data_IF_506176589866
#
_entry.id   IF_506176589866
#
_cell.length_a   1.000
_cell.length_b   1.000
_cell.length_c   1.000
_cell.angle_alpha   90.00
_cell.angle_beta   90.00
_cell.angle_gamma   90.00
#
_symmetry.space_group_name_H-M   'P 1'
#
loop_
_entity.id
_entity.type
_entity.pdbx_description
1 polymer ?
#
# COMPACT_ATOMS: atom_id res chain seq x y z
N UNK A 1 -9.94 -20.62 -4.15
CA UNK A 1 -8.91 -20.68 -3.47
C UNK A 1 -8.64 -19.84 -2.17
N UNK A 2 -8.01 -21.32 -1.27
CA UNK A 2 -7.87 -20.69 0.13
C UNK A 2 -6.26 -19.59 0.29
N UNK A 3 -6.58 -18.91 1.73
CA UNK A 3 -5.56 -18.17 1.83
C UNK A 3 -5.40 -17.63 3.59
N UNK A 4 -4.45 -18.21 4.03
CA UNK A 4 -4.03 -18.31 5.50
C UNK A 4 -2.81 -17.03 5.53
N UNK A 5 -3.05 -16.18 6.46
CA UNK A 5 -1.86 -15.23 6.47
C UNK A 5 -1.63 -15.11 8.36
N UNK A 6 -0.64 -15.21 8.66
CA UNK A 6 -0.33 -14.92 9.88
C UNK A 6 1.28 -15.08 10.71
N UNK A 7 1.45 -14.84 11.69
CA UNK A 7 2.29 -14.47 12.40
C UNK A 7 3.07 -15.93 13.19
N UNK A 8 4.24 -16.39 13.41
CA UNK A 8 4.29 -16.89 14.47
C UNK A 8 5.59 -16.24 15.81
N UNK A 9 4.50 -16.29 16.68
CA UNK A 9 5.20 -16.18 18.11
C UNK A 9 6.50 -17.41 18.84
N UNK A 10 7.45 -16.69 19.24
CA UNK A 10 8.09 -17.59 19.60
C UNK A 10 8.63 -17.03 21.28
N UNK A 11 7.86 -17.66 22.51
CA UNK A 11 7.44 -16.76 23.40
C UNK A 11 9.24 -17.17 24.08
N UNK A 12 10.40 -17.83 24.06
CA UNK A 12 11.48 -17.81 24.59
C UNK A 12 12.64 -17.03 24.03
N UNK A 13 12.47 -16.96 22.63
CA UNK A 13 13.25 -15.57 21.94
C UNK A 13 12.81 -14.48 22.24
N UNK A 14 11.01 -14.03 22.22
CA UNK A 14 10.41 -12.95 22.97
C UNK A 14 10.98 -12.62 24.42
N UNK A 15 11.21 -13.64 25.38
CA UNK A 15 11.32 -12.87 26.44
C UNK A 15 12.87 -13.11 26.72
N UNK A 16 13.74 -13.30 26.13
CA UNK A 16 15.17 -12.71 26.17
C UNK A 16 15.31 -11.56 25.96
N UNK A 17 14.36 -10.61 24.95
CA UNK A 17 14.78 -8.91 24.51
C UNK A 17 14.43 -8.40 25.69
N UNK A 18 15.38 -7.37 25.80
CA UNK A 18 15.69 -6.16 26.98
C UNK A 18 14.12 -5.79 27.22
N UNK A 19 14.03 -5.56 28.56
CA UNK A 19 12.34 -4.67 28.72
C UNK A 19 12.45 -3.63 27.93
N UNK A 20 11.27 -3.61 27.87
CA UNK A 20 10.80 -2.56 26.28
C UNK A 20 11.39 -2.55 25.26
N UNK A 21 11.55 -3.35 24.75
CA UNK A 21 12.13 -3.44 23.39
C UNK A 21 11.47 -5.26 22.88
N UNK A 22 11.56 -4.82 21.79
CA UNK A 22 10.90 -6.07 21.18
C UNK A 22 11.70 -6.69 20.28
N UNK A 23 11.80 -8.16 20.71
CA UNK A 23 12.12 -9.26 19.94
C UNK A 23 12.47 -9.10 18.69
N UNK A 24 14.31 -9.11 17.85
CA UNK A 24 13.99 -9.36 16.27
C UNK A 24 13.29 -9.88 15.47
N UNK A 25 13.16 -11.24 16.47
CA UNK A 25 12.54 -13.03 16.11
C UNK A 25 11.70 -13.40 16.90
N UNK A 26 10.13 -13.67 16.03
CA UNK A 26 9.05 -14.82 17.48
C UNK A 26 8.67 -13.57 18.22
N UNK A 27 8.61 -12.61 17.99
CA UNK A 27 7.87 -11.64 18.78
C UNK A 27 6.95 -10.51 17.59
N UNK A 28 5.52 -10.68 18.20
CA UNK A 28 5.08 -9.83 17.66
C UNK A 28 4.52 -8.51 18.49
N UNK A 29 4.62 -7.03 17.55
CA UNK A 29 4.42 -5.79 18.21
C UNK A 29 2.64 -5.72 18.98
N UNK A 30 2.73 -4.85 19.71
CA UNK A 30 1.36 -4.39 19.87
C UNK A 30 0.41 -3.73 18.79
N UNK A 31 1.45 -3.08 18.26
CA UNK A 31 0.48 -2.09 17.05
C UNK A 31 0.59 -2.83 15.82
N UNK A 32 1.38 -4.45 15.87
CA UNK A 32 0.90 -5.26 14.65
C UNK A 32 -0.21 -6.39 14.95
N UNK A 33 -0.57 -6.26 16.12
CA UNK A 33 -1.39 -7.14 16.86
C UNK A 33 -2.59 -6.46 16.39
N UNK A 34 -2.68 -5.40 15.85
CA UNK A 34 -3.96 -4.88 15.76
C UNK A 34 -4.49 -4.98 14.41
N UNK A 35 -3.79 -5.49 13.23
CA UNK A 35 -3.64 -5.33 12.19
C UNK A 35 -5.04 -6.12 11.12
N UNK A 36 -5.96 -7.01 12.35
CA UNK A 36 -7.53 -7.44 12.03
C UNK A 36 -8.04 -7.38 13.54
N UNK A 37 -9.47 -6.99 13.52
CA UNK A 37 -10.46 -7.06 14.21
C UNK A 37 -10.35 -8.38 14.90
N UNK A 38 -10.89 -9.46 14.19
CA UNK A 38 -10.43 -10.72 14.25
C UNK A 38 -9.54 -11.41 14.27
N UNK A 39 -8.64 -12.00 15.03
CA UNK A 39 -7.39 -13.01 15.65
C UNK A 39 -7.73 -14.38 15.65
N UNK A 40 -7.34 -15.32 15.80
CA UNK A 40 -7.28 -16.79 16.02
C UNK A 40 -5.60 -17.06 16.27
N UNK A 41 -5.66 -17.87 17.61
CA UNK A 41 -4.30 -18.34 18.04
C UNK A 41 -4.39 -19.78 18.25
N UNK A 42 -3.22 -20.70 18.01
CA UNK A 42 -3.02 -21.96 17.85
C UNK A 42 -1.74 -22.33 18.52
N UNK A 43 -1.80 -23.29 19.74
CA UNK A 43 -0.68 -24.06 20.34
C UNK A 43 -0.51 -25.52 19.87
N UNK A 44 0.29 -25.85 20.25
CA UNK A 44 0.50 -27.24 19.93
C UNK A 44 1.37 -27.85 21.00
N UNK A 45 1.23 -29.10 21.85
CA UNK A 45 2.27 -30.19 22.94
C UNK A 45 3.47 -29.91 22.84
N UNK A 46 3.53 -30.49 21.40
CA UNK A 46 5.07 -30.52 20.94
C UNK A 46 5.70 -29.40 20.55
N UNK A 47 5.52 -27.76 20.55
CA UNK A 47 5.75 -27.18 20.40
C UNK A 47 5.53 -26.17 21.48
N UNK A 48 5.10 -26.12 22.78
CA UNK A 48 5.13 -25.26 23.52
C UNK A 48 5.97 -23.78 23.61
N UNK A 49 6.85 -23.58 23.18
CA UNK A 49 7.29 -22.35 23.00
C UNK A 49 7.01 -21.47 21.64
N UNK A 50 6.05 -21.85 20.78
CA UNK A 50 5.54 -21.74 19.50
C UNK A 50 4.00 -21.70 19.58
N UNK A 51 3.51 -20.27 19.23
CA UNK A 51 1.98 -19.87 19.06
C UNK A 51 1.94 -19.36 17.64
N UNK A 52 0.84 -20.16 16.83
CA UNK A 52 0.92 -19.02 15.36
C UNK A 52 -0.98 -18.30 15.58
N UNK A 53 -0.76 -16.78 15.42
CA UNK A 53 -1.44 -15.82 15.26
C UNK A 53 -1.79 -15.67 13.77
N UNK A 54 -3.47 -16.33 13.27
CA UNK A 54 -3.68 -16.26 12.20
C UNK A 54 -4.33 -14.44 12.18
N UNK A 55 -4.24 -13.97 11.09
CA UNK A 55 -4.91 -12.66 10.87
C UNK A 55 -5.69 -12.96 9.54
N UNK A 56 -5.62 -13.49 8.41
CA UNK A 56 -6.41 -13.84 7.62
C UNK A 56 -6.86 -15.12 7.32
N UNK A 57 -7.59 -15.94 7.70
CA UNK A 57 -8.23 -16.90 7.08
C UNK A 57 -9.91 -16.80 6.29
N UNK A 58 -9.24 -16.96 4.72
CA UNK A 58 -10.41 -16.91 3.56
C UNK A 58 -10.51 -18.16 2.34
N UNK A 59 -11.64 -18.42 1.80
CA UNK A 59 -11.57 -18.73 0.78
C UNK A 59 -12.64 -18.01 -0.10
N UNK A 60 -12.91 -17.92 -1.26
CA UNK A 60 -13.62 -17.51 -2.70
C UNK A 60 -15.28 -17.10 -1.97
N UNK A 61 -15.85 -17.51 -0.57
CA UNK A 61 -16.94 -17.58 -0.17
C UNK A 61 -17.04 -16.21 0.62
N UNK A 62 -15.14 -16.14 1.91
CA UNK A 62 -15.00 -14.94 2.46
C UNK A 62 -14.05 -15.60 3.69
N UNK A 63 -14.40 -14.71 4.59
CA UNK A 63 -13.84 -15.37 5.66
C UNK A 63 -14.00 -16.59 6.23
N UNK A 64 -12.93 -17.02 6.31
CA UNK A 64 -13.22 -18.81 7.48
C UNK A 64 -12.72 -18.95 8.25
N UNK A 65 -12.86 -19.73 9.30
CA UNK A 65 -12.10 -19.87 10.70
C UNK A 65 -10.88 -20.96 10.53
N UNK A 66 -9.54 -20.65 10.40
CA UNK A 66 -8.72 -21.74 9.73
C UNK A 66 -8.69 -23.07 10.31
N UNK A 67 -8.71 -23.85 9.61
CA UNK A 67 -8.71 -25.05 9.65
C UNK A 67 -7.77 -25.93 10.52
N UNK A 68 -7.80 -26.59 11.64
CA UNK A 68 -7.23 -26.93 12.53
C UNK A 68 -5.85 -27.88 12.06
N UNK A 69 -6.14 -28.65 10.81
CA UNK A 69 -5.21 -29.56 10.24
C UNK A 69 -3.71 -28.42 9.80
N UNK A 70 -4.65 -27.27 9.29
CA UNK A 70 -3.57 -26.34 8.25
C UNK A 70 -2.64 -25.38 9.46
N UNK A 71 -3.39 -25.45 10.67
CA UNK A 71 -2.78 -24.62 11.66
C UNK A 71 -1.45 -25.32 12.43
N UNK A 72 -2.15 -26.62 12.43
CA UNK A 72 -1.09 -27.96 13.15
C UNK A 72 0.12 -27.93 12.00
N UNK A 73 -0.06 -28.02 10.85
CA UNK A 73 0.96 -27.77 9.73
C UNK A 73 2.18 -26.54 10.25
N UNK A 74 1.37 -25.37 10.48
CA UNK A 74 2.15 -23.92 10.52
C UNK A 74 2.75 -24.46 11.30
N UNK A 75 2.23 -24.68 12.61
CA UNK A 75 3.33 -25.02 13.99
C UNK A 75 4.29 -25.88 13.60
N UNK A 76 4.16 -26.92 13.21
CA UNK A 76 5.08 -27.63 13.06
C UNK A 76 6.01 -27.85 11.72
N UNK A 77 5.83 -26.59 11.04
CA UNK A 77 6.67 -26.20 9.97
C UNK A 77 7.65 -25.22 10.36
N UNK A 78 6.92 -24.29 10.94
CA UNK A 78 7.63 -23.03 12.19
C UNK A 78 8.53 -23.50 12.92
N UNK A 79 8.50 -24.61 13.82
CA UNK A 79 9.21 -25.58 14.88
C UNK A 79 10.16 -26.44 13.84
N UNK A 80 9.94 -26.74 12.74
CA UNK A 80 11.05 -27.41 12.00
C UNK A 80 12.34 -26.54 11.64
N UNK A 81 11.76 -24.92 11.26
CA UNK A 81 12.42 -23.85 10.74
C UNK A 81 13.69 -23.39 11.86
N UNK A 82 12.89 -23.30 13.26
CA UNK A 82 13.39 -22.83 14.43
C UNK A 82 14.44 -23.95 14.48
N UNK A 83 14.17 -25.10 14.57
CA UNK A 83 14.98 -26.10 15.02
C UNK A 83 16.60 -26.03 14.03
N UNK A 84 16.48 -25.99 12.36
CA UNK A 84 17.57 -26.11 11.15
C UNK A 84 18.25 -24.88 12.32
N UNK A 85 17.68 -23.58 12.44
CA UNK A 85 18.75 -22.45 12.71
C UNK A 85 18.92 -22.32 13.89
N UNK A 86 18.55 -22.83 14.98
CA UNK A 86 18.94 -23.28 16.40
C UNK A 86 20.47 -24.09 16.03
N UNK A 87 20.49 -25.10 15.16
CA UNK A 87 21.23 -26.61 15.05
C UNK A 87 22.54 -25.30 14.40
N UNK A 88 22.27 -24.38 14.07
CA UNK A 88 23.98 -23.56 13.43
C UNK A 88 23.64 -22.12 13.90
N UNK A 89 24.06 -22.26 15.43
CA UNK A 89 23.88 -20.81 16.15
C UNK A 89 25.27 -20.25 15.63
N UNK A 90 25.39 -18.78 15.61
CA UNK A 90 26.38 -17.86 15.26
C UNK A 90 27.96 -18.43 15.04
N UNK A 91 28.68 -18.20 13.74
CA UNK A 91 27.71 -17.12 13.01
C UNK A 91 27.67 -17.71 11.69
N UNK A 92 27.34 -19.06 11.70
CA UNK A 92 26.49 -19.94 10.68
C UNK A 92 25.35 -19.37 10.22
N UNK A 93 25.12 -18.11 9.38
CA UNK A 93 23.96 -18.12 8.37
C UNK A 93 23.55 -19.28 7.63
N UNK A 94 22.30 -19.77 8.23
CA UNK A 94 21.58 -20.51 7.01
C UNK A 94 21.11 -20.59 5.75
N UNK A 95 21.56 -20.63 4.54
CA UNK A 95 21.11 -19.60 3.15
C UNK A 95 20.03 -20.39 3.39
N UNK A 96 19.33 -19.44 2.32
CA UNK A 96 17.84 -19.46 2.12
C UNK A 96 17.45 -20.81 1.49
N UNK A 97 17.84 -20.97 0.60
CA UNK A 97 18.16 -22.16 -0.31
C UNK A 97 18.07 -23.96 0.35
N UNK A 98 19.23 -23.52 1.00
CA UNK A 98 18.94 -24.42 1.81
C UNK A 98 18.74 -25.01 2.73
N UNK A 99 17.53 -24.13 3.57
CA UNK A 99 16.12 -23.95 4.27
C UNK A 99 15.29 -24.70 3.44
N UNK A 100 14.87 -24.05 2.52
CA UNK A 100 14.06 -24.54 1.39
C UNK A 100 14.06 -25.85 0.89
N UNK A 101 14.91 -26.12 0.42
CA UNK A 101 15.58 -27.54 0.11
C UNK A 101 15.29 -29.03 1.56
N UNK A 102 15.36 -28.24 2.60
CA UNK A 102 15.40 -29.22 3.50
C UNK A 102 14.09 -29.18 3.97
N UNK A 103 13.25 -28.08 3.67
CA UNK A 103 11.91 -28.29 3.97
C UNK A 103 11.16 -29.08 2.66
N UNK A 104 11.30 -28.81 1.66
CA UNK A 104 10.84 -29.46 0.56
C UNK A 104 10.87 -31.13 0.79
N UNK A 105 12.50 -31.55 1.23
CA UNK A 105 12.58 -32.56 1.33
C UNK A 105 12.15 -33.47 2.33
N UNK A 106 11.61 -32.71 3.73
CA UNK A 106 11.02 -33.60 4.69
C UNK A 106 9.42 -33.00 4.68
N UNK A 107 8.58 -32.34 3.53
CA UNK A 107 7.77 -31.92 3.53
C UNK A 107 6.48 -32.14 2.53
N UNK A 108 7.41 -32.94 1.40
CA UNK A 108 7.02 -32.89 -0.31
C UNK A 108 5.75 -33.52 -0.10
N UNK A 109 5.23 -34.53 0.50
CA UNK A 109 4.02 -35.21 0.63
C UNK A 109 3.35 -34.51 1.22
N UNK A 110 2.78 -33.00 2.31
CA UNK A 110 2.10 -32.68 2.61
C UNK A 110 2.16 -31.12 2.07
N UNK A 111 3.04 -30.73 1.35
CA UNK A 111 3.19 -28.97 0.96
C UNK A 111 4.42 -29.41 -0.24
N UNK A 112 4.15 -28.47 -0.79
CA UNK A 112 4.88 -27.81 -2.21
C UNK A 112 4.99 -26.41 -1.99
N UNK A 113 5.88 -25.91 -3.19
CA UNK A 113 6.16 -24.22 -3.70
C UNK A 113 6.77 -23.32 -2.51
N UNK A 114 7.55 -24.24 -1.92
CA UNK A 114 8.15 -23.38 -0.69
C UNK A 114 8.86 -22.01 -1.57
N UNK A 115 8.81 -21.29 -0.85
CA UNK A 115 8.78 -19.69 -0.63
C UNK A 115 9.29 -19.23 0.65
N UNK A 116 10.57 -18.22 0.53
CA UNK A 116 10.74 -17.39 1.91
C UNK A 116 11.47 -16.10 1.41
N UNK A 117 11.20 -15.14 2.54
CA UNK A 117 11.98 -13.43 2.43
C UNK A 117 13.03 -13.66 2.51
N UNK A 118 13.64 -12.52 2.75
CA UNK A 118 15.21 -12.75 3.14
C UNK A 118 15.61 -13.04 4.47
N UNK A 119 16.96 -14.02 4.86
CA UNK A 119 17.18 -14.13 6.04
C UNK A 119 17.62 -13.17 6.93
N UNK A 120 16.61 -12.92 8.15
CA UNK A 120 17.23 -11.88 9.21
C UNK A 120 18.17 -12.68 10.54
N UNK A 121 18.30 -11.34 11.21
CA UNK A 121 19.38 -11.96 11.99
C UNK A 121 19.26 -11.36 13.19
N UNK A 122 18.86 -11.81 14.74
CA UNK A 122 18.53 -10.91 15.99
C UNK A 122 20.46 -11.05 16.40
N UNK A 123 21.58 -11.62 15.65
CA UNK A 123 22.54 -11.30 16.05
C UNK A 123 23.75 -12.98 16.75
N UNK A 124 22.10 -13.97 16.39
CA UNK A 124 22.61 -15.18 17.25
C UNK A 124 21.79 -16.22 16.45
N UNK A 125 20.96 -16.10 16.38
CA UNK A 125 20.32 -17.08 15.02
C UNK A 125 19.63 -16.08 13.83
N UNK A 126 19.35 -17.26 13.04
CA UNK A 126 19.00 -16.52 11.52
C UNK A 126 17.62 -17.27 11.41
N UNK A 127 16.49 -16.58 10.28
CA UNK A 127 15.04 -16.96 10.38
C UNK A 127 14.96 -16.02 9.11
N UNK A 128 14.32 -16.84 8.06
CA UNK A 128 13.54 -15.83 7.09
C UNK A 128 12.50 -15.28 7.58
N UNK A 129 12.43 -13.93 7.19
CA UNK A 129 11.74 -13.40 7.39
C UNK A 129 9.66 -13.37 7.06
N UNK A 130 10.14 -14.53 6.52
CA UNK A 130 8.28 -15.21 6.33
C UNK A 130 8.80 -16.48 5.11
N UNK A 131 7.63 -17.66 5.56
CA UNK A 131 7.81 -18.84 4.98
C UNK A 131 6.38 -18.33 4.15
N UNK A 132 6.33 -19.13 2.84
CA UNK A 132 5.23 -19.41 2.04
C UNK A 132 5.43 -20.86 1.20
N UNK A 133 4.16 -21.77 1.32
CA UNK A 133 3.55 -22.73 0.49
C UNK A 133 2.43 -23.11 0.41
N UNK A 134 2.48 -24.28 -0.43
CA UNK A 134 1.12 -24.47 -0.51
C UNK A 134 1.04 -26.06 0.28
N UNK A 135 -0.22 -25.56 0.48
CA UNK A 135 -0.64 -27.24 1.40
C UNK A 135 -1.36 -28.20 0.45
N UNK A 136 -0.97 -29.52 0.51
CA UNK A 136 -1.55 -31.02 -0.37
C UNK A 136 -2.57 -31.84 0.23
N UNK A 137 -2.45 -31.68 1.47
CA UNK A 137 -3.63 -32.52 2.24
C UNK A 137 -4.31 -32.36 2.86
N UNK A 138 -4.99 -31.09 2.55
CA UNK A 138 -6.24 -30.74 3.55
C UNK A 138 -7.71 -31.19 2.79
N UNK A 139 -8.51 -31.89 3.32
CA UNK A 139 -9.18 -32.73 2.63
C UNK A 139 -10.15 -31.24 1.68
N UNK A 140 -10.46 -30.15 2.07
CA UNK A 140 -11.43 -28.96 1.42
C UNK A 140 -10.57 -28.27 0.38
N UNK A 141 -9.25 -27.33 1.34
CA UNK A 141 -8.35 -26.72 0.72
C UNK A 141 -7.54 -26.98 -0.23
N UNK A 142 -6.99 -27.96 0.48
CA UNK A 142 -5.73 -28.66 -0.11
C UNK A 142 -5.56 -29.70 -1.17
N UNK A 143 -6.76 -30.71 -1.02
CA UNK A 143 -6.41 -31.57 -2.01
C UNK A 143 -5.69 -32.01 -3.62
N UNK A 144 -4.75 -32.59 -3.91
CA UNK A 144 -4.50 -32.99 -5.09
C UNK A 144 -5.76 -33.18 -5.85
N UNK A 145 -6.87 -33.34 -5.54
CA UNK A 145 -7.66 -34.10 -5.91
C UNK A 145 -8.97 -33.04 -5.59
N UNK A 146 -8.81 -32.41 -5.47
CA UNK A 146 -9.74 -30.57 -6.18
C UNK A 146 -9.47 -29.79 -6.85
N UNK A 147 -8.03 -29.90 -7.41
CA UNK A 147 -7.15 -29.08 -7.84
C UNK A 147 -7.48 -27.24 -7.25
N UNK A 148 -7.54 -27.34 -6.02
CA UNK A 148 -7.28 -26.24 -5.50
C UNK A 148 -6.63 -25.23 -4.71
N UNK A 149 -6.14 -24.17 -4.99
CA UNK A 149 -4.66 -23.82 -4.31
C UNK A 149 -4.75 -23.43 -2.85
N UNK A 150 -4.30 -23.67 -1.75
CA UNK A 150 -4.21 -23.18 -0.68
C UNK A 150 -2.76 -22.38 -0.21
N UNK A 151 -3.13 -21.35 -0.58
CA UNK A 151 -1.66 -20.64 0.06
C UNK A 151 -1.55 -20.21 1.37
N UNK A 152 -0.15 -20.40 1.98
CA UNK A 152 -0.28 -19.91 3.43
C UNK A 152 1.16 -19.09 3.19
N UNK A 153 0.97 -18.32 3.91
CA UNK A 153 2.52 -16.84 4.50
C UNK A 153 1.99 -16.64 5.83
N UNK A 154 3.23 -17.14 6.52
CA UNK A 154 4.04 -16.83 7.92
C UNK A 154 4.41 -16.28 7.89
N UNK A 155 4.96 -15.07 9.11
CA UNK A 155 5.78 -14.09 9.05
C UNK A 155 6.64 -14.91 10.19
N UNK A 156 8.08 -14.59 10.57
CA UNK A 156 8.63 -14.70 11.81
C UNK A 156 9.34 -13.52 12.72
N UNK A 157 9.18 -11.99 11.79
CA UNK A 157 9.78 -11.05 11.96
C UNK A 157 8.88 -9.76 12.38
N UNK A 158 8.72 -9.12 13.17
CA UNK A 158 7.33 -8.13 13.02
C UNK A 158 7.91 -7.03 12.12
N UNK A 159 8.89 -6.67 12.01
CA UNK A 159 9.90 -6.04 11.03
C UNK A 159 8.88 -5.96 9.81
N UNK A 160 9.34 -7.26 8.69
CA UNK A 160 8.55 -7.69 7.99
C UNK A 160 7.26 -7.80 7.66
N UNK A 161 6.60 -8.59 8.70
CA UNK A 161 5.12 -8.60 9.05
C UNK A 161 4.56 -7.05 8.94
N UNK A 162 4.83 -5.90 9.32
CA UNK A 162 4.39 -4.44 9.91
C UNK A 162 4.84 -4.10 8.52
N UNK A 163 5.89 -4.58 7.59
CA UNK A 163 5.70 -3.81 6.14
C UNK A 163 5.05 -4.67 4.78
N UNK A 164 4.78 -5.75 5.22
CA UNK A 164 4.41 -7.02 4.62
C UNK A 164 2.85 -6.83 4.30
N UNK A 165 2.41 -7.22 5.60
CA UNK A 165 0.82 -7.56 5.66
C UNK A 165 0.20 -6.31 4.44
N UNK A 166 -0.41 -7.18 3.98
CA UNK A 166 -1.25 -6.30 2.91
C UNK A 166 -3.24 -6.29 2.99
N UNK A 167 -3.47 -7.08 4.04
CA UNK A 167 -4.73 -7.41 4.40
C UNK A 167 -5.08 -6.11 5.00
N UNK A 168 -6.48 -5.92 5.08
CA UNK A 168 -6.74 -4.44 5.91
C UNK A 168 -8.56 -4.44 6.28
N UNK A 169 -9.10 -3.79 7.00
CA UNK A 169 -10.84 -4.12 6.97
C UNK A 169 -10.27 -2.25 7.92
N UNK A 170 -11.59 -1.94 6.76
CA UNK A 170 -11.92 0.27 7.46
C UNK A 170 -13.35 0.14 8.53
N UNK A 171 -13.85 0.42 8.98
CA UNK A 171 -14.91 0.65 9.88
C UNK A 171 -15.15 2.08 9.81
N UNK A 172 -16.51 2.32 9.18
CA UNK A 172 -16.97 3.83 9.13
C UNK A 172 -17.75 4.37 9.56
N UNK A 173 -17.72 5.17 10.58
CA UNK A 173 -18.66 6.11 11.70
C UNK A 173 -18.99 7.34 10.48
N UNK A 174 -20.26 7.43 10.36
CA UNK A 174 -20.36 8.82 9.27
C UNK A 174 -21.31 10.29 10.08
N UNK A 175 -21.26 11.09 9.59
CA UNK A 175 -21.36 12.08 10.28
C UNK A 175 -22.91 12.35 10.56
N UNK A 176 -23.79 11.42 9.98
CA UNK A 176 -25.56 11.21 10.46
C UNK A 176 -25.72 9.62 10.04
N UNK A 177 -26.33 9.11 10.96
CA UNK A 177 -26.86 8.21 11.24
C UNK A 177 -27.46 7.90 10.13
N UNK A 178 -28.71 8.32 9.21
CA UNK A 178 -29.65 7.84 8.05
C UNK A 178 -28.69 8.49 6.91
N UNK A 179 -28.34 7.82 6.29
CA UNK A 179 -27.39 8.74 4.84
C UNK A 179 -28.35 9.13 4.19
N UNK A 180 -29.56 8.78 4.04
CA UNK A 180 -30.52 9.34 3.22
C UNK A 180 -30.70 10.75 3.44
N UNK A 181 -30.83 11.38 4.66
CA UNK A 181 -31.12 12.83 5.36
C UNK A 181 -30.03 13.32 4.27
N UNK A 182 -29.14 13.04 3.86
CA UNK A 182 -28.21 14.21 2.81
C UNK A 182 -29.10 14.64 1.80
N UNK A 183 -29.95 14.11 1.13
CA UNK A 183 -30.91 14.36 0.16
C UNK A 183 -32.03 15.09 0.74
N UNK A 184 -32.32 16.19 2.39
CA UNK A 184 -33.35 16.80 2.98
C UNK A 184 -32.58 18.31 1.96
N UNK A 185 -33.98 18.81 2.64
CA UNK A 185 -32.76 20.31 2.67
C UNK A 185 -31.75 21.07 3.47
N UNK A 186 -31.02 21.55 2.95
CA UNK A 186 -29.70 21.72 3.56
C UNK A 186 -29.51 22.63 5.23
N UNK A 187 -30.71 23.30 5.31
CA UNK A 187 -30.82 23.51 6.56
C UNK A 187 -31.00 22.29 7.56
N UNK A 188 -32.25 21.23 7.45
CA UNK A 188 -31.60 20.11 7.86
C UNK A 188 -30.98 19.02 7.85
N UNK A 189 -30.07 19.19 6.57
CA UNK A 189 -28.57 18.56 7.15
C UNK A 189 -27.81 19.55 8.09
N UNK A 190 -27.34 20.59 7.88
CA UNK A 190 -26.69 21.44 8.64
C UNK A 190 -27.07 21.15 10.53
N UNK A 191 -28.42 20.88 10.37
CA UNK A 191 -28.59 20.81 11.80
C UNK A 191 -28.93 19.57 12.19
N UNK A 192 -28.65 18.35 11.08
CA UNK A 192 -28.02 17.21 11.67
C UNK A 192 -26.97 16.78 11.87
N UNK A 193 -26.34 17.03 11.05
CA UNK A 193 -24.38 17.56 11.76
C UNK A 193 -24.17 18.18 12.90
N UNK A 194 -24.99 19.24 13.09
CA UNK A 194 -24.72 19.82 14.22
C UNK A 194 -25.12 19.09 15.66
N UNK A 195 -26.37 18.17 15.44
CA UNK A 195 -26.90 17.33 15.90
C UNK A 195 -25.83 16.71 17.37
N UNK A 196 -25.27 15.93 16.14
CA UNK A 196 -24.43 14.93 16.42
C UNK A 196 -22.89 15.88 17.05
N UNK A 197 -23.38 15.23 18.33
CA UNK A 197 -21.85 16.57 19.53
C UNK A 197 -20.47 15.68 19.55
N UNK A 198 -19.75 16.23 19.70
CA UNK A 198 -18.43 15.31 19.88
C UNK A 198 -18.41 13.96 20.77
N UNK A 199 -19.44 13.97 22.15
CA UNK A 199 -19.58 12.53 22.81
C UNK A 199 -20.29 11.43 21.90
N UNK A 200 -21.46 11.94 21.28
CA UNK A 200 -21.72 11.41 20.31
C UNK A 200 -21.12 10.53 19.23
N UNK A 201 -20.14 10.91 19.20
CA UNK A 201 -19.07 10.61 17.82
C UNK A 201 -18.15 9.48 18.67
N UNK A 202 -17.67 10.18 19.50
CA UNK A 202 -16.70 9.24 20.50
C UNK A 202 -17.98 7.92 20.50
N UNK A 203 -18.80 8.05 21.80
CA UNK A 203 -19.85 6.41 21.61
C UNK A 203 -19.73 6.13 20.66
N UNK A 204 -20.08 6.45 18.93
CA UNK A 204 -20.21 5.41 17.89
C UNK A 204 -18.89 5.23 17.31
N UNK A 205 -17.95 5.79 17.87
CA UNK A 205 -16.54 4.97 17.66
C UNK A 205 -16.24 3.57 18.48
N UNK A 206 -16.14 4.11 19.60
CA UNK A 206 -16.69 2.88 20.65
C UNK A 206 -17.38 1.88 20.54
N UNK A 207 -18.53 2.11 19.88
CA UNK A 207 -19.36 0.86 19.54
C UNK A 207 -18.95 0.53 18.27
N UNK A 208 -18.56 0.99 17.17
CA UNK A 208 -17.68 0.92 16.28
C UNK A 208 -16.75 -0.64 16.38
N UNK A 209 -15.97 0.32 17.40
CA UNK A 209 -14.57 -0.81 17.97
C UNK A 209 -14.86 -2.39 18.42
N UNK A 210 -15.96 -1.82 19.30
CA UNK A 210 -16.01 -2.88 20.44
C UNK A 210 -15.05 -3.22 21.00
N UNK A 211 -14.57 -4.47 21.58
CA UNK A 211 -13.37 -4.74 21.92
C UNK A 211 -11.95 -4.66 21.56
N UNK A 212 -11.83 -4.71 20.37
CA UNK A 212 -11.13 -4.69 19.35
C UNK A 212 -10.24 -3.22 18.80
N UNK A 213 -8.73 -3.04 19.46
CA UNK A 213 -8.10 -2.11 19.50
C UNK A 213 -7.98 -1.91 17.76
N UNK A 214 -8.00 -0.55 17.05
CA UNK A 214 -7.78 -0.16 15.58
C UNK A 214 -6.49 -0.14 15.83
N UNK A 215 -5.87 -0.21 14.58
CA UNK A 215 -4.16 0.10 14.03
C UNK A 215 -4.23 1.82 14.09
N UNK A 216 -4.59 2.36 13.59
CA UNK A 216 -5.38 3.64 13.31
C UNK A 216 -6.72 4.30 13.62
N UNK A 217 -6.79 5.60 13.90
CA UNK A 217 -8.31 6.22 13.80
C UNK A 217 -7.94 7.46 12.95
N UNK A 218 -8.34 7.49 12.04
CA UNK A 218 -8.45 9.32 11.27
C UNK A 218 -9.89 9.38 11.09
N UNK A 219 -9.92 11.28 11.59
CA UNK A 219 -11.02 11.78 10.91
C UNK A 219 -10.76 12.39 9.44
N UNK A 220 -11.58 12.59 8.68
CA UNK A 220 -12.04 13.56 7.65
C UNK A 220 -12.79 14.15 7.07
N UNK A 221 -12.72 14.99 6.99
CA UNK A 221 -13.58 16.41 6.70
C UNK A 221 -13.81 16.69 5.11
N UNK A 222 -15.36 16.38 4.65
CA UNK A 222 -15.82 16.40 3.44
C UNK A 222 -17.11 17.91 3.25
N UNK A 223 -16.73 18.60 2.49
CA UNK A 223 -18.03 19.26 2.74
C UNK A 223 -19.29 18.90 1.73
N UNK A 224 -20.30 18.51 2.47
CA UNK A 224 -21.58 18.63 1.77
C UNK A 224 -21.83 20.09 0.56
N UNK A 225 -22.22 20.03 -0.48
CA UNK A 225 -22.57 20.82 -1.53
C UNK A 225 -24.38 20.81 -1.54
N UNK A 226 -24.86 22.03 -0.89
CA UNK A 226 -26.35 22.70 -1.44
C UNK A 226 -26.94 22.42 -3.09
N UNK A 227 -27.20 21.13 -3.52
CA UNK A 227 -28.11 21.65 -4.92
C UNK A 227 -28.67 22.67 -5.47
N UNK A 228 -29.50 23.23 -4.46
CA UNK A 228 -29.97 24.68 -4.96
C UNK A 228 -29.17 25.60 -4.89
N UNK A 229 -27.87 26.00 -4.23
CA UNK A 229 -26.89 26.74 -3.61
C UNK A 229 -25.37 26.17 -3.96
N UNK A 230 -24.80 26.09 -4.81
CA UNK A 230 -23.64 25.38 -4.46
C UNK A 230 -22.27 26.21 -3.70
N UNK A 231 -22.77 27.22 -3.68
CA UNK A 231 -21.94 28.45 -2.42
C UNK A 231 -21.95 28.16 -1.25
N UNK A 232 -23.09 27.57 -0.69
CA UNK A 232 -23.76 27.52 0.36
C UNK A 232 -22.69 25.65 0.73
N UNK A 233 -21.89 25.47 1.52
CA UNK A 233 -21.46 24.38 1.71
C UNK A 233 -20.99 24.04 3.35
N UNK A 234 -21.25 22.68 3.85
CA UNK A 234 -21.64 22.21 5.51
C UNK A 234 -20.34 21.28 5.08
N UNK A 235 -19.78 21.35 6.27
CA UNK A 235 -18.23 20.36 6.76
C UNK A 235 -18.98 18.85 7.12
N UNK A 236 -18.80 18.19 6.62
CA UNK A 236 -18.84 16.89 7.57
C UNK A 236 -18.27 16.18 7.88
N UNK A 237 -18.03 15.71 9.27
CA UNK A 237 -16.68 14.88 9.63
C UNK A 237 -17.17 13.54 9.43
N UNK A 238 -16.15 12.25 8.71
CA UNK A 238 -16.23 11.23 8.59
C UNK A 238 -15.40 10.75 9.69
N UNK A 239 -15.42 9.64 10.84
CA UNK A 239 -14.64 9.24 11.38
C UNK A 239 -14.29 7.74 11.06
N UNK A 240 -12.60 6.96 10.52
CA UNK A 240 -12.40 5.70 9.88
C UNK A 240 -11.52 5.15 11.09
N UNK A 241 -11.92 3.90 11.72
CA UNK A 241 -10.97 2.85 12.02
C UNK A 241 -10.59 2.13 11.32
N UNK A 242 -9.38 1.92 11.15
CA UNK A 242 -8.28 0.73 10.10
C UNK A 242 -7.57 -0.02 11.28
N UNK A 243 -7.86 -1.41 10.72
CA UNK A 243 -7.30 -2.10 10.85
C UNK A 243 -6.50 -3.00 9.86
N UNK A 244 -4.76 -2.44 10.15
CA UNK A 244 -4.40 -2.82 8.98
C UNK A 244 -3.67 -2.07 8.58
N UNK A 245 -2.55 -1.49 8.41
CA UNK A 245 -1.32 -0.46 8.13
C UNK A 245 -1.36 -0.28 6.22
N UNK A 246 -1.98 -1.17 5.85
CA UNK A 246 -2.19 -1.54 4.81
C UNK A 246 -3.51 -0.58 3.83
N UNK A 247 -4.36 -0.73 4.87
CA UNK A 247 -5.75 0.40 4.65
C UNK A 247 -5.12 1.84 4.89
N UNK A 248 -4.21 1.99 5.81
CA UNK A 248 -3.81 3.52 5.71
C UNK A 248 -3.45 4.22 4.30
N UNK A 249 -4.33 3.96 3.09
CA UNK A 249 -3.98 4.64 1.74
C UNK A 249 -5.52 5.62 1.46
N UNK A 250 -5.60 6.54 1.09
CA UNK A 250 -6.46 7.46 0.94
C UNK A 250 -7.49 6.81 -0.13
N UNK A 251 -7.14 6.41 -1.23
CA UNK A 251 -7.64 5.07 -1.93
C UNK A 251 -8.52 3.75 -1.17
N UNK A 252 -8.04 3.45 -0.50
CA UNK A 252 -8.64 2.54 0.56
C UNK A 252 -10.12 2.95 1.34
N UNK A 253 -9.29 3.84 2.05
CA UNK A 253 -10.15 4.94 2.87
C UNK A 253 -11.73 5.73 1.92
N UNK A 254 -11.63 5.60 0.45
CA UNK A 254 -12.30 6.99 -0.08
C UNK A 254 -13.14 5.81 -0.09
N UNK A 255 -12.36 4.33 -1.12
CA UNK A 255 -13.29 3.17 -1.47
C UNK A 255 -14.43 2.75 -0.39
N UNK A 256 -13.61 2.74 1.12
CA UNK A 256 -14.91 2.15 2.10
C UNK A 256 -15.62 3.01 2.72
N UNK A 257 -15.05 4.21 2.41
CA UNK A 257 -16.52 5.13 2.12
C UNK A 257 -17.30 5.12 1.56
N UNK A 258 -17.29 5.54 0.29
CA UNK A 258 -18.10 4.83 -0.82
C UNK A 258 -18.79 3.53 -0.65
N UNK A 259 -18.28 2.78 -0.31
CA UNK A 259 -18.58 1.53 0.06
C UNK A 259 -19.50 1.04 0.57
N UNK A 260 -19.36 1.74 2.19
CA UNK A 260 -20.37 2.30 3.15
C UNK A 260 -21.55 2.82 2.69
N UNK A 261 -21.37 4.18 2.22
CA UNK A 261 -22.66 4.96 1.78
C UNK A 261 -23.17 4.19 0.76
N UNK A 262 -23.04 3.39 -0.48
CA UNK A 262 -23.88 2.68 -1.28
C UNK A 262 -24.89 1.55 -0.84
N UNK A 263 -24.25 0.81 0.49
CA UNK A 263 -24.66 0.14 1.17
C UNK A 263 -25.61 0.40 2.31
N UNK A 264 -25.41 1.40 2.51
CA UNK A 264 -26.74 2.50 3.60
C UNK A 264 -27.27 3.42 3.24
N UNK A 265 -27.79 3.75 1.83
CA UNK A 265 -28.30 4.63 1.22
C UNK A 265 -28.97 3.77 0.17
N UNK A 266 -30.53 4.72 -0.27
CA UNK A 266 -31.07 4.33 -1.16
C UNK A 266 -31.19 4.86 -2.44
N UNK A 267 -29.83 5.62 -2.37
CA UNK A 267 -29.68 6.88 -3.79
C UNK A 267 -28.43 6.13 -4.32
N UNK A 268 -28.06 6.28 -5.41
CA UNK A 268 -27.12 5.73 -6.54
C UNK A 268 -26.04 6.74 -6.65
N UNK A 269 -24.49 6.81 -6.75
CA UNK A 269 -23.24 7.24 -6.83
C UNK A 269 -23.78 8.49 -7.45
N UNK A 270 -24.62 8.64 -8.50
CA UNK A 270 -24.48 9.39 -9.25
C UNK A 270 -25.27 10.70 -8.51
N UNK A 271 -26.11 10.55 -7.22
CA UNK A 271 -26.99 11.17 -6.80
C UNK A 271 -25.87 11.85 -5.87
N UNK A 272 -25.01 10.86 -5.55
CA UNK A 272 -24.24 11.20 -4.18
C UNK A 272 -23.59 12.30 -4.64
N UNK A 273 -22.23 12.05 -5.89
CA UNK A 273 -21.25 12.42 -6.38
C UNK A 273 -22.15 14.58 -7.06
N UNK A 274 -23.39 14.91 -6.45
CA UNK A 274 -23.69 15.96 -6.98
C UNK A 274 -24.01 16.53 -5.20
N UNK A 275 -23.72 16.04 -4.15
CA UNK A 275 -23.64 16.37 -2.86
C UNK A 275 -22.45 16.31 -2.38
N UNK A 276 -21.85 15.37 -2.24
CA UNK A 276 -20.24 15.06 -1.82
C UNK A 276 -19.22 14.72 -2.91
N UNK A 277 -18.88 15.49 -3.56
CA UNK A 277 -18.66 15.34 -4.88
C UNK A 277 -16.89 14.95 -4.07
N UNK A 278 -16.53 15.67 -3.04
CA UNK A 278 -15.26 15.19 -2.90
C UNK A 278 -15.02 13.77 -2.57
N UNK A 279 -15.76 12.98 -1.92
CA UNK A 279 -15.75 11.68 -1.74
C UNK A 279 -15.59 10.66 -2.64
N UNK A 280 -16.57 11.22 -3.48
CA UNK A 280 -17.13 10.36 -5.04
C UNK A 280 -16.06 10.24 -6.04
N UNK A 281 -15.03 11.95 -6.07
CA UNK A 281 -14.25 12.48 -7.00
C UNK A 281 -13.39 12.23 -6.63
N UNK A 282 -12.02 11.10 -6.68
CA UNK A 282 -10.18 11.27 -6.41
C UNK A 282 -10.00 12.75 -7.46
N UNK A 283 -9.47 13.59 -6.34
CA UNK A 283 -8.94 14.60 -7.19
C UNK A 283 -7.07 13.67 -7.26
N UNK A 284 -6.71 13.21 -8.54
CA UNK A 284 -5.07 12.45 -8.51
C UNK A 284 -4.80 12.84 -9.75
N UNK A 285 -3.64 12.94 -9.44
CA UNK A 285 -1.93 12.98 -10.30
C UNK A 285 -1.70 12.05 -11.13
N UNK A 286 -1.35 11.20 -12.26
CA UNK A 286 -0.45 10.57 -12.78
C UNK A 286 0.14 11.02 -13.14
N UNK A 287 1.34 10.39 -12.53
CA UNK A 287 2.65 11.05 -12.69
C UNK A 287 3.92 9.87 -13.26
N UNK A 288 4.86 9.61 -14.26
CA UNK A 288 5.53 8.96 -15.32
C UNK A 288 7.26 9.49 -15.34
N UNK A 289 7.87 9.25 -14.58
CA UNK A 289 8.98 9.47 -14.79
C UNK A 289 9.48 8.85 -16.39
N UNK A 290 10.19 9.45 -16.71
CA UNK A 290 10.82 8.87 -18.37
C UNK A 290 11.97 8.01 -17.84
N UNK A 291 12.04 7.03 -16.83
CA UNK A 291 13.72 6.39 -16.30
C UNK A 291 13.80 5.08 -17.43
N UNK A 292 13.73 5.26 -18.56
CA UNK A 292 14.61 4.47 -19.71
C UNK A 292 14.92 5.61 -20.38
N UNK A 293 15.18 6.46 -20.21
CA UNK A 293 15.40 7.97 -20.85
C UNK A 293 16.75 8.34 -20.42
N UNK A 294 18.54 8.07 -20.78
CA UNK A 294 19.49 8.39 -20.16
C UNK A 294 20.06 9.45 -20.96
N UNK A 295 20.80 10.22 -20.53
CA UNK A 295 21.96 11.24 -20.94
C UNK A 295 22.87 10.47 -20.95
N UNK A 296 23.43 9.95 -19.42
CA UNK A 296 24.44 8.90 -19.49
C UNK A 296 24.28 7.69 -19.04
N UNK A 297 24.70 6.85 -19.98
CA UNK A 297 24.12 5.82 -19.31
C UNK A 297 24.60 4.79 -17.91
N UNK A 298 24.03 4.09 -17.28
CA UNK A 298 24.86 3.59 -16.29
C UNK A 298 26.34 2.96 -16.69
N UNK A 299 26.98 3.10 -16.13
CA UNK A 299 28.89 2.44 -16.21
C UNK A 299 28.93 1.47 -14.63
N UNK A 300 30.04 0.89 -14.80
CA UNK A 300 30.29 -0.37 -13.55
C UNK A 300 30.39 0.33 -12.18
N UNK A 301 30.46 1.57 -12.16
CA UNK A 301 30.73 1.89 -10.93
C UNK A 301 29.95 3.42 -10.41
N UNK A 302 29.01 4.02 -11.53
CA UNK A 302 28.26 5.17 -11.28
C UNK A 302 26.99 5.10 -11.99
N UNK A 303 25.74 5.11 -11.45
CA UNK A 303 24.79 5.09 -11.34
C UNK A 303 24.61 6.52 -12.88
N UNK A 304 23.54 5.90 -13.70
CA UNK A 304 23.31 6.89 -14.99
C UNK A 304 22.35 8.08 -14.15
N UNK A 305 22.66 9.48 -15.49
CA UNK A 305 21.87 10.40 -15.63
C UNK A 305 20.67 10.37 -16.61
N UNK A 306 19.55 10.67 -16.01
CA UNK A 306 18.87 10.69 -17.01
C UNK A 306 18.76 11.75 -17.73
N UNK A 307 17.96 11.80 -18.88
CA UNK A 307 17.65 12.75 -19.60
C UNK A 307 16.53 13.72 -19.38
N UNK A 308 16.99 15.52 -19.34
CA UNK A 308 15.34 16.25 -19.42
C UNK A 308 14.46 16.50 -20.28
N UNK A 309 15.01 16.15 -21.83
CA UNK A 309 14.66 16.17 -22.75
C UNK A 309 13.83 15.48 -23.26
N UNK A 310 12.73 16.08 -23.25
CA UNK A 310 11.18 14.72 -23.35
C UNK A 310 10.42 15.01 -24.57
N UNK A 311 10.29 14.17 -25.81
CA UNK A 311 9.56 13.94 -27.28
C UNK A 311 8.49 14.02 -26.09
N UNK A 312 7.47 15.32 -26.65
CA UNK A 312 5.83 15.31 -27.05
C UNK A 312 5.23 14.35 -26.74
N UNK A 313 5.03 13.62 -28.11
CA UNK A 313 4.58 12.58 -28.84
C UNK A 313 4.97 11.14 -27.47
N UNK A 314 6.06 10.84 -27.15
CA UNK A 314 6.47 9.94 -26.46
C UNK A 314 6.24 10.10 -25.15
N UNK A 315 6.05 11.11 -24.63
CA UNK A 315 5.11 11.61 -22.98
C UNK A 315 3.91 11.28 -23.11
N UNK A 316 3.32 11.48 -24.35
CA UNK A 316 1.67 10.90 -24.12
C UNK A 316 1.32 9.37 -24.33
N UNK A 317 2.44 8.70 -25.08
CA UNK A 317 2.27 7.25 -25.67
C UNK A 317 2.61 6.43 -23.80
N UNK A 318 3.40 7.13 -23.49
CA UNK A 318 3.82 6.50 -21.83
C UNK A 318 2.38 7.19 -20.81
N UNK A 319 2.22 7.82 -20.75
CA UNK A 319 0.62 8.34 -19.92
C UNK A 319 -0.75 7.82 -20.17
N UNK A 320 -1.06 7.59 -21.32
CA UNK A 320 -2.32 6.60 -22.25
C UNK A 320 -1.64 5.29 -21.55
N UNK A 321 -0.60 4.68 -21.64
CA UNK A 321 -0.37 3.41 -21.01
C UNK A 321 -0.90 2.91 -19.91
N UNK A 322 -0.89 4.08 -18.88
CA UNK A 322 -0.65 4.27 -17.44
C UNK A 322 -2.03 4.50 -16.96
N UNK A 323 -2.60 5.71 -17.48
CA UNK A 323 -3.26 6.69 -16.60
C UNK A 323 -4.97 5.82 -16.67
N UNK A 324 -4.97 5.61 -17.85
CA UNK A 324 -6.33 4.88 -18.09
C UNK A 324 -7.43 6.06 -18.48
N UNK A 325 -6.80 7.32 -18.69
CA UNK A 325 -8.09 8.23 -19.02
C UNK A 325 -8.22 8.42 -20.55
N UNK A 326 -9.30 9.01 -20.84
CA UNK A 326 -9.38 9.11 -22.53
C UNK A 326 -8.29 10.07 -23.60
N UNK A 327 -7.71 9.12 -24.25
CA UNK A 327 -6.65 9.91 -25.20
C UNK A 327 -6.66 11.61 -25.16
N UNK A 328 -8.50 12.06 -25.93
CA UNK A 328 -8.59 13.62 -26.04
C UNK A 328 -8.24 14.48 -24.40
N UNK A 329 -8.46 13.80 -23.58
CA UNK A 329 -8.25 14.70 -22.06
C UNK A 329 -6.30 14.76 -21.76
N UNK A 330 -5.82 13.58 -22.43
CA UNK A 330 -4.47 13.43 -21.74
C UNK A 330 -3.85 14.46 -23.26
N UNK A 331 -4.65 14.72 -24.15
CA UNK A 331 -3.87 15.66 -25.30
C UNK A 331 -4.02 16.59 -24.63
N UNK A 332 -4.98 17.38 -24.17
CA UNK A 332 -5.47 18.42 -23.61
C UNK A 332 -4.74 19.01 -21.96
N UNK A 333 -4.41 18.17 -21.68
CA UNK A 333 -4.26 18.01 -20.07
C UNK A 333 -2.71 17.59 -19.38
N UNK A 334 -2.02 16.99 -20.57
CA UNK A 334 -0.63 16.40 -19.80
C UNK A 334 0.37 17.37 -19.90
N UNK A 335 1.17 17.50 -18.82
CA UNK A 335 2.22 18.31 -18.55
C UNK A 335 3.65 17.45 -18.48
N UNK A 336 4.73 18.13 -19.18
CA UNK A 336 6.01 17.62 -19.01
C UNK A 336 6.72 18.64 -18.15
N UNK A 337 7.19 18.27 -17.17
CA UNK A 337 8.24 18.88 -16.66
C UNK A 337 9.40 18.39 -16.20
N UNK A 338 10.66 18.77 -15.67
CA UNK A 338 11.72 18.11 -15.32
C UNK A 338 11.69 18.53 -13.91
N UNK A 339 12.36 17.31 -13.35
CA UNK A 339 13.23 17.37 -11.51
C UNK A 339 14.53 17.57 -11.58
N UNK A 340 15.07 17.75 -10.84
CA UNK A 340 16.61 18.08 -10.84
C UNK A 340 16.91 16.92 -10.21
N UNK A 341 16.25 15.82 -9.46
CA UNK A 341 16.46 14.24 -8.84
C UNK A 341 16.83 14.01 -10.51
N UNK A 342 18.35 13.79 -10.57
CA UNK A 342 19.16 12.80 -11.55
C UNK A 342 18.71 13.61 -13.01
N UNK A 343 17.86 14.55 -13.13
CA UNK A 343 18.00 15.56 -14.35
C UNK A 343 16.86 14.72 -15.17
N UNK A 344 15.39 13.82 -14.35
CA UNK A 344 14.72 13.30 -14.87
C UNK A 344 13.43 13.83 -15.09
N UNK A 345 13.56 13.98 -16.68
CA UNK A 345 11.91 14.34 -17.57
C UNK A 345 10.17 13.60 -16.44
N UNK A 346 9.55 14.34 -15.95
CA UNK A 346 8.42 13.79 -15.55
C UNK A 346 7.24 14.16 -16.49
N UNK A 347 6.17 13.57 -16.89
CA UNK A 347 5.11 13.33 -17.29
C UNK A 347 3.79 13.65 -16.31
N UNK A 348 2.61 14.41 -16.13
CA UNK A 348 2.14 14.29 -15.16
C UNK A 348 0.41 14.88 -15.80
N UNK A 349 -0.42 13.99 -15.58
CA UNK A 349 -2.05 14.16 -16.00
C UNK A 349 -2.74 13.76 -14.95
N UNK A 350 -3.73 15.45 -14.43
CA UNK A 350 -4.75 14.72 -13.61
C UNK A 350 -5.45 14.10 -14.22
N UNK A 351 -6.68 13.27 -13.37
CA UNK A 351 -7.66 12.77 -13.88
C UNK A 351 -8.89 13.65 -14.45
N UNK A 352 -9.67 13.27 -15.09
CA UNK A 352 -10.67 13.43 -15.68
C UNK A 352 -11.79 13.90 -14.55
N UNK A 353 -12.01 13.37 -13.21
CA UNK A 353 -12.48 13.50 -12.15
C UNK A 353 -12.15 14.61 -11.48
N UNK A 354 -11.25 15.16 -11.35
CA UNK A 354 -10.71 16.07 -10.71
C UNK A 354 -11.00 17.49 -10.65
N UNK A 355 -11.07 18.02 -9.25
CA UNK A 355 -11.96 18.73 -8.50
C UNK A 355 -11.78 20.48 -9.42
N UNK A 356 -12.55 21.15 -9.34
CA UNK A 356 -12.14 22.74 -10.17
C UNK A 356 -11.04 22.50 -11.26
N UNK A 357 -11.57 21.60 -12.03
CA UNK A 357 -11.03 21.86 -13.51
C UNK A 357 -9.42 21.38 -13.35
N UNK A 358 -8.73 20.88 -12.15
CA UNK A 358 -7.10 20.97 -11.55
C UNK A 358 -6.18 19.72 -12.46
N UNK A 359 -6.43 19.57 -14.02
CA UNK A 359 -6.45 18.73 -14.72
C UNK A 359 -4.58 18.97 -15.00
N UNK A 360 -4.18 19.77 -15.11
CA UNK A 360 -2.46 20.35 -15.45
C UNK A 360 -1.89 20.55 -13.89
N UNK A 361 -0.82 20.00 -13.58
CA UNK A 361 0.08 20.38 -12.52
C UNK A 361 -0.09 21.69 -11.94
N UNK A 362 0.42 22.73 -12.80
CA UNK A 362 0.32 24.07 -13.30
C UNK A 362 -1.33 24.59 -12.55
N UNK A 363 -2.15 24.04 -12.46
CA UNK A 363 -3.32 24.10 -11.75
C UNK A 363 -3.29 24.52 -10.16
N UNK A 364 -2.56 23.76 -9.69
CA UNK A 364 -2.25 23.20 -8.26
C UNK A 364 -1.10 23.92 -7.75
N UNK A 365 -0.06 24.17 -8.65
CA UNK A 365 1.31 24.44 -8.39
C UNK A 365 2.03 25.35 -9.31
N UNK A 366 1.30 26.70 -9.18
CA UNK A 366 1.60 27.77 -10.59
C UNK A 366 3.06 28.47 -10.41
N UNK A 367 3.46 27.84 -9.78
CA UNK A 367 4.86 28.52 -9.39
C UNK A 367 5.97 27.98 -9.34
N UNK A 368 5.71 26.11 -9.59
CA UNK A 368 7.17 25.12 -9.64
C UNK A 368 8.27 25.89 -10.77
N UNK A 369 9.39 25.65 -10.25
CA UNK A 369 10.54 25.45 -10.76
C UNK A 369 11.59 24.71 -10.71
N UNK A 370 12.38 24.06 -11.34
CA UNK A 370 12.73 22.93 -12.05
C UNK A 370 14.07 23.35 -11.37
N UNK A 371 14.38 23.60 -9.98
CA UNK A 371 15.64 23.87 -9.39
C UNK A 371 15.72 23.23 -8.58
N UNK A 372 17.38 23.14 -7.77
CA UNK A 372 17.82 22.03 -6.60
C UNK A 372 17.27 23.17 -5.31
N UNK A 373 16.94 22.30 -4.77
CA UNK A 373 16.31 22.45 -3.21
C UNK A 373 16.93 23.43 -2.49
N UNK A 374 18.43 23.32 -2.60
CA UNK A 374 19.40 24.42 -2.09
C UNK A 374 19.77 25.76 -2.33
N UNK A 375 18.87 25.98 -4.41
CA UNK A 375 19.07 27.65 -5.15
C UNK A 375 18.45 28.26 -3.77
N UNK A 376 18.92 29.48 -4.52
CA UNK A 376 18.23 30.53 -3.49
C UNK A 376 17.35 30.72 -4.38
N UNK A 377 16.78 30.26 -5.74
CA UNK A 377 15.51 30.34 -6.20
C UNK A 377 14.15 29.22 -5.79
N UNK A 378 14.73 28.06 -4.66
CA UNK A 378 13.48 27.77 -4.30
C UNK A 378 13.04 28.56 -3.54
N UNK A 379 13.50 29.30 -2.35
CA UNK A 379 12.92 30.30 -1.97
C UNK A 379 11.46 30.93 -2.48
N UNK A 380 12.05 30.92 -3.56
CA UNK A 380 11.20 32.21 -4.35
C UNK A 380 9.40 31.49 -4.35
N UNK A 381 9.68 30.44 -4.48
CA UNK A 381 8.19 28.89 -4.36
C UNK A 381 7.56 29.89 -3.53
N UNK A 382 5.99 29.46 -3.65
CA UNK A 382 4.61 29.19 -2.29
C UNK A 382 5.06 28.05 -1.73
N UNK A 383 5.32 28.25 -0.21
CA UNK A 383 5.28 26.98 0.88
C UNK A 383 5.19 25.76 0.46
N UNK A 384 3.65 25.94 0.07
CA UNK A 384 3.20 24.68 -0.61
C UNK A 384 3.54 23.87 -1.61
N UNK A 385 3.86 24.86 -2.82
CA UNK A 385 5.00 24.33 -4.26
C UNK A 385 6.17 23.71 -3.70
N UNK A 386 6.79 24.36 -2.50
CA UNK A 386 8.20 23.82 -2.25
C UNK A 386 8.07 22.49 -1.68
N UNK A 387 6.69 22.17 -0.69
CA UNK A 387 6.54 20.99 0.66
C UNK A 387 6.15 19.96 -0.58
N UNK A 388 5.58 20.28 -1.51
CA UNK A 388 5.37 19.38 -3.05
C UNK A 388 6.33 18.70 -3.43
N UNK A 389 7.40 19.74 -3.97
CA UNK A 389 8.73 19.70 -4.44
C UNK A 389 9.32 18.58 -3.80
N UNK A 390 9.60 18.65 -2.51
CA UNK A 390 10.16 18.07 -1.55
C UNK A 390 9.67 16.47 -1.11
N UNK A 391 8.51 16.00 -1.72
CA UNK A 391 7.48 15.06 -1.40
C UNK A 391 7.69 14.56 -3.18
N UNK A 392 7.88 15.22 -4.17
CA UNK A 392 7.58 14.63 -5.54
C UNK A 392 9.54 14.30 -5.38
N UNK A 393 10.61 14.82 -4.86
CA UNK A 393 11.70 14.03 -4.83
C UNK A 393 11.66 12.62 -4.09
N UNK A 394 11.23 12.65 -3.12
CA UNK A 394 11.05 11.79 -2.13
C UNK A 394 10.71 10.48 -2.66
N UNK A 395 9.43 10.65 -3.48
CA UNK A 395 8.83 9.60 -4.39
C UNK A 395 9.28 9.52 -5.46
N UNK A 396 10.27 10.39 -6.00
CA UNK A 396 10.99 9.96 -7.39
C UNK A 396 12.21 8.67 -6.49
N UNK A 397 12.94 9.43 -5.12
CA UNK A 397 13.80 8.24 -4.94
C UNK A 397 13.29 6.93 -4.66
N UNK A 398 12.34 6.77 -4.66
CA UNK A 398 11.26 5.61 -3.67
C UNK A 398 10.97 4.36 -4.81
N UNK A 399 10.28 5.26 -5.91
CA UNK A 399 9.84 4.55 -7.18
C UNK A 399 10.78 4.13 -8.08
N UNK A 400 12.22 4.89 -7.91
CA UNK A 400 13.26 3.85 -8.58
C UNK A 400 13.58 2.62 -8.15
N UNK A 401 13.65 2.80 -7.17
CA UNK A 401 13.97 1.46 -6.53
C UNK A 401 13.18 0.46 -5.67
N UNK A 402 11.63 1.03 -6.02
CA UNK A 402 10.49 0.00 -5.27
C UNK A 402 10.03 -1.23 -6.20
N UNK A 403 9.87 -2.32 -5.81
CA UNK A 403 9.68 -3.44 -6.34
C UNK A 403 8.49 -4.29 -5.89
N UNK A 404 7.53 -4.71 -5.89
CA UNK A 404 6.39 -5.49 -5.65
C UNK A 404 6.43 -6.11 -4.58
N UNK A 405 7.76 -6.38 -4.44
CA UNK A 405 7.90 -7.22 -2.69
C UNK A 405 8.28 -6.13 -2.06
N UNK A 406 9.01 -5.15 -2.19
CA UNK A 406 10.02 -4.09 -1.57
C UNK A 406 8.70 -2.82 -0.71
N UNK A 407 9.20 -2.78 0.36
CA UNK A 407 8.65 -1.91 1.51
C UNK A 407 8.98 -0.41 1.32
N UNK A 408 7.87 -0.15 1.76
CA UNK A 408 8.13 1.68 1.01
C UNK A 408 8.01 3.03 2.51
N UNK A 409 8.52 4.07 2.06
CA UNK A 409 8.39 4.85 3.62
C UNK A 409 7.42 5.46 3.85
N UNK A 410 7.27 5.29 5.63
CA UNK A 410 6.11 6.16 5.92
C UNK A 410 5.32 7.08 5.38
N UNK A 411 3.83 7.49 5.16
CA UNK A 411 3.84 8.62 4.27
C UNK A 411 3.24 8.37 2.71
N UNK A 412 3.72 6.62 2.52
CA UNK A 412 3.75 6.37 1.00
C UNK A 412 2.86 5.33 0.65
N UNK A 413 2.17 4.60 -0.51
CA UNK A 413 1.84 3.48 -0.12
C UNK A 413 2.22 3.26 -1.78
N UNK A 414 1.90 1.48 -1.80
CA UNK A 414 1.98 0.93 -2.97
C UNK A 414 0.17 0.71 -3.35
N UNK A 415 0.02 0.81 -4.99
CA UNK A 415 -1.31 0.67 -5.66
C UNK A 415 -0.69 -0.09 -7.04
N UNK A 416 -1.35 -1.27 -7.22
CA UNK A 416 -1.34 -2.03 -8.58
C UNK A 416 -2.62 -1.71 -9.31
N UNK A 417 -2.83 -0.98 -10.12
CA UNK A 417 -3.95 -0.97 -11.11
C UNK A 417 -3.91 -1.11 -12.77
N UNK A 418 -4.52 -1.86 -13.15
CA UNK A 418 -4.25 -2.73 -14.42
C UNK A 418 -2.64 -3.25 -14.59
N UNK A 419 -2.21 -3.74 -13.74
CA UNK A 419 -0.88 -4.43 -14.12
C UNK A 419 0.18 -3.53 -13.88
N UNK A 420 0.10 -2.27 -13.76
CA UNK A 420 1.24 -1.22 -13.24
C UNK A 420 1.39 -0.77 -11.94
N UNK A 421 2.09 -1.19 -11.22
CA UNK A 421 3.06 -0.91 -10.04
C UNK A 421 3.11 1.22 -9.65
N UNK A 422 2.21 1.03 -8.79
CA UNK A 422 2.70 2.90 -8.11
C UNK A 422 3.02 2.75 -7.17
N UNK A 423 3.95 3.85 -6.98
CA UNK A 423 3.94 4.50 -5.32
C UNK A 423 3.09 5.79 -5.62
N UNK A 424 2.55 5.51 -4.04
CA UNK A 424 1.10 6.89 -3.73
C UNK A 424 1.63 7.56 -2.68
N UNK A 425 1.30 8.51 -2.53
CA UNK A 425 1.30 9.85 -2.17
C UNK A 425 0.17 10.59 -1.86
N UNK A 426 0.05 11.58 -0.67
CA UNK A 426 -1.16 12.39 -0.38
C UNK A 426 -0.17 13.66 -0.18
N UNK A 427 -0.95 14.79 -1.29
CA UNK A 427 -0.15 16.49 -0.36
C UNK A 427 -1.83 17.02 -0.80
N UNK A 428 -1.85 18.12 0.12
CA UNK A 428 -3.24 19.11 -0.20
C UNK A 428 -3.92 18.14 -0.70
N UNK A 429 -4.84 17.15 -0.23
CA UNK A 429 -6.05 16.27 -0.62
C UNK A 429 -6.23 15.93 -1.80
N UNK A 430 -4.44 15.77 -2.37
CA UNK A 430 -4.65 15.61 -3.62
C UNK A 430 -3.81 14.30 -3.80
N UNK A 431 -3.96 13.00 -4.72
CA UNK A 431 -3.48 11.59 -4.40
C UNK A 431 -2.28 11.85 -5.63
N UNK A 432 -1.08 11.34 -5.63
CA UNK A 432 -0.14 11.67 -6.92
C UNK A 432 0.16 10.23 -6.74
N UNK A 433 -0.28 9.82 -8.14
CA UNK A 433 0.30 7.98 -8.47
C UNK A 433 1.60 8.27 -9.47
N UNK A 434 2.86 7.88 -8.65
CA UNK A 434 4.25 7.41 -9.16
C UNK A 434 4.54 6.05 -9.92
N UNK A 435 4.70 5.94 -11.66
CA UNK A 435 5.02 4.71 -11.85
C UNK A 435 6.51 4.55 -11.70
N UNK A 436 6.65 3.49 -10.72
CA UNK A 436 7.60 2.90 -10.77
C UNK A 436 8.34 2.49 -11.46
N UNK A 437 10.14 2.67 -11.62
CA UNK A 437 11.07 1.83 -12.49
C UNK A 437 10.77 0.41 -12.91
N UNK A 438 9.96 0.10 -12.17
CA UNK A 438 10.14 -1.69 -12.04
C UNK A 438 9.30 -1.98 -13.22
N UNK A 439 8.28 -1.20 -13.63
CA UNK A 439 7.15 -1.13 -15.03
C UNK A 439 7.57 -0.98 -16.59
N UNK A 440 9.15 -0.51 -16.33
CA UNK A 440 9.76 -0.35 -17.63
C UNK A 440 11.12 -1.33 -18.26
N UNK A 441 10.65 -1.78 -19.76
CA UNK A 441 9.95 -1.15 -20.53
C UNK A 441 8.59 -0.49 -20.49
N UNK A 442 8.14 0.19 -20.81
CA UNK A 442 6.60 0.36 -20.80
C UNK A 442 5.69 -0.43 -22.13
N UNK A 443 4.83 -1.07 -22.59
CA UNK A 443 4.30 -2.25 -23.08
C UNK A 443 3.60 -0.53 -24.77
N UNK A 444 3.89 -1.12 -25.64
CA UNK A 444 3.57 -0.36 -26.42
C UNK A 444 4.50 1.27 -26.93
N UNK A 445 5.27 1.85 -26.28
CA UNK A 445 5.68 3.42 -26.14
C UNK A 445 7.09 3.14 -27.14
N UNK A 446 7.31 3.53 -27.36
CA UNK A 446 8.61 3.57 -28.39
C UNK A 446 9.60 4.24 -27.67
N UNK A 447 10.50 3.12 -28.00
CA UNK A 447 12.06 3.15 -27.53
C UNK A 447 12.88 4.62 -27.03
N UNK A 448 13.33 4.94 -25.93
CA UNK A 448 13.91 6.64 -26.35
C UNK A 448 15.17 6.16 -27.10
N UNK A 449 15.97 7.86 -27.80
CA UNK A 449 16.88 7.84 -28.85
C UNK A 449 17.69 7.56 -27.33
N UNK A 450 18.62 6.68 -27.41
CA UNK A 450 20.06 6.67 -26.83
C UNK A 450 21.47 7.35 -27.39
N UNK A 451 21.69 7.75 -26.73
CA UNK A 451 23.17 8.42 -27.16
C UNK A 451 23.97 7.29 -27.72
N UNK A 452 24.47 7.91 -28.81
CA UNK A 452 25.52 7.26 -29.56
C UNK A 452 26.45 6.10 -28.14
N UNK A 453 26.61 5.07 -28.11
CA UNK A 453 27.69 4.69 -27.21
C UNK A 453 29.19 5.08 -28.01
N UNK A 454 29.60 6.08 -27.59
CA UNK A 454 30.86 7.07 -28.68
C UNK A 454 32.22 6.00 -28.20
N UNK A 455 32.20 4.85 -28.41
CA UNK A 455 33.61 4.12 -28.62
C UNK A 455 34.11 4.37 -29.92
N UNK A 456 34.56 5.98 -30.21
CA UNK A 456 35.20 6.36 -30.99
C UNK A 456 35.19 7.92 -31.53
N UNK A 457 36.00 8.74 -30.49
CA UNK A 457 36.55 9.92 -30.93
C UNK A 457 38.06 10.08 -30.17
N UNK A 458 38.94 8.92 -30.61
CA UNK A 458 39.87 9.74 -30.70
C UNK A 458 40.23 9.76 -32.49
N UNK A 459 40.27 11.38 -32.58
CA UNK A 459 41.57 11.98 -33.52
C UNK A 459 41.06 13.20 -32.94
#
# INVERSE_FOLDING_TARGET
MYLLKGFINNSKLASAAPAGTLAVIGALSELSSTYAITKSMFFEESSPDLFFVSFTSADDTGTVQPPPGIATQVLRFAAWVYAQTQAIPNPGEIAAQTLLDGLLGQFQTEAQNFTCGTMVTDGTYWVPEWLQWENLTDPVYGSITTGSTCLIRIWFTDAAFAAQYDDYTILVVPPIQNLDDFFTTSSNVAALVAAQSYTDTIALVNAARGNNPETMIEALSFNYIDPNNPANTIPTNWTILIYGLAGNNIDSIANAIINFILANSAHDQADWETILPDIFRRTEFTLVPMWDQFAIPDRSQQRGIYSPVANLSRANAMINQVAAYGSNHIDSNACVQTVPYKCVALVSCGSPNNRNGAFQIVNVFPDILSVPTQSVDFNRMAVDTQNFLLLLVDMLKTAETLTQFGSVPAGMTKLVRNNILYLVSSYGGISYLMVTLSNFPLPGVPAPVQPADTASLTS
#
